data_IF_840839432509
#
_entry.id   IF_840839432509
#
_cell.length_a   1.000
_cell.length_b   1.000
_cell.length_c   1.000
_cell.angle_alpha   90.00
_cell.angle_beta   90.00
_cell.angle_gamma   90.00
#
_symmetry.space_group_name_H-M   'P 1'
#
loop_
_entity.id
_entity.type
_entity.pdbx_description
1 polymer ?
#
# COMPACT_ATOMS: atom_id res chain seq x y z
N UNK A 1 -1.48 23.35 16.27
CA UNK A 1 -1.51 22.79 14.85
C UNK A 1 -3.37 23.04 14.98
N UNK A 2 -3.95 22.98 13.67
CA UNK A 2 -5.47 23.26 13.88
C UNK A 2 -6.15 21.91 13.42
N UNK A 3 -7.21 21.15 14.04
CA UNK A 3 -7.23 20.05 14.01
C UNK A 3 -8.10 19.30 13.22
N UNK A 4 -8.58 20.29 12.30
CA UNK A 4 -9.37 20.23 11.11
C UNK A 4 -8.59 20.39 9.54
N UNK A 5 -7.19 20.45 9.89
CA UNK A 5 -6.13 20.41 8.77
C UNK A 5 -5.61 19.78 7.93
N UNK A 6 -5.44 19.25 6.69
CA UNK A 6 -5.21 18.16 6.00
C UNK A 6 -3.75 17.14 6.95
N UNK A 7 -3.01 17.92 6.95
CA UNK A 7 -1.97 17.57 7.85
C UNK A 7 -2.50 16.62 9.22
N UNK A 8 -2.89 17.53 10.20
CA UNK A 8 -3.91 16.73 11.47
C UNK A 8 -4.55 15.36 10.69
N UNK A 9 -5.37 15.79 9.91
CA UNK A 9 -5.82 14.23 9.43
C UNK A 9 -5.20 13.14 8.94
N UNK A 10 -3.97 13.85 8.07
CA UNK A 10 -2.97 12.92 7.94
C UNK A 10 -2.38 11.78 8.84
N UNK A 11 -1.68 13.13 10.29
CA UNK A 11 -1.26 12.41 11.26
C UNK A 11 -2.05 11.18 11.87
N UNK A 12 -3.73 11.85 11.82
CA UNK A 12 -4.80 10.40 12.49
C UNK A 12 -4.61 9.76 11.68
N UNK A 13 -4.76 9.74 10.32
CA UNK A 13 -5.05 8.61 9.73
C UNK A 13 -3.62 7.39 9.71
N UNK A 14 -1.89 8.13 9.48
CA UNK A 14 -1.18 7.07 9.68
C UNK A 14 -0.89 6.74 10.66
N UNK A 15 -0.90 7.29 12.14
CA UNK A 15 -1.10 6.76 13.88
C UNK A 15 -2.29 5.39 13.72
N UNK A 16 -3.09 5.62 13.61
CA UNK A 16 -4.40 4.95 13.05
C UNK A 16 -3.93 3.51 12.33
N UNK A 17 -3.28 3.22 11.51
CA UNK A 17 -2.80 2.50 10.60
C UNK A 17 -2.04 1.73 11.20
N UNK A 18 -0.71 2.27 11.62
CA UNK A 18 0.52 1.86 12.26
C UNK A 18 0.10 1.15 13.55
N UNK A 19 -0.76 1.72 14.25
CA UNK A 19 -0.83 0.77 15.74
C UNK A 19 -2.14 0.02 15.72
N UNK A 20 -3.28 -0.21 14.62
CA UNK A 20 -4.07 -0.97 13.92
C UNK A 20 -3.55 -2.25 13.67
N UNK A 21 -2.61 -1.67 12.79
CA UNK A 21 -1.47 -3.06 12.14
C UNK A 21 -0.71 -3.99 12.55
N UNK A 22 0.27 -3.30 13.93
CA UNK A 22 0.82 -3.89 14.91
C UNK A 22 -0.13 -4.64 15.84
N UNK A 23 -0.80 -3.96 16.49
CA UNK A 23 -2.16 -4.86 17.11
C UNK A 23 -3.08 -6.00 16.33
N UNK A 24 -3.17 -6.17 14.65
CA UNK A 24 -4.24 -6.88 14.41
C UNK A 24 -3.32 -7.70 13.32
N UNK A 25 -2.56 -7.05 12.81
CA UNK A 25 -1.86 -7.49 11.36
C UNK A 25 -2.53 -7.13 10.40
N UNK A 26 -3.41 -6.99 10.51
CA UNK A 26 -4.62 -5.99 9.17
C UNK A 26 -4.54 -4.31 9.39
N UNK A 27 -3.78 -3.29 8.55
CA UNK A 27 -4.48 -2.17 8.65
C UNK A 27 -5.99 -1.46 8.44
N UNK A 28 -6.65 -2.51 8.30
CA UNK A 28 -8.39 -1.76 7.60
C UNK A 28 -8.88 -1.57 9.22
N UNK A 29 -9.36 -0.53 9.01
CA UNK A 29 -10.00 0.00 10.35
C UNK A 29 -11.11 1.17 9.80
N UNK A 30 -12.26 0.98 10.38
CA UNK A 30 -13.61 1.74 9.50
C UNK A 30 -13.74 3.58 10.41
N UNK A 31 -12.49 3.29 11.71
CA UNK A 31 -12.76 4.06 11.97
C UNK A 31 -11.38 5.79 11.69
N UNK A 32 -10.73 4.85 10.72
CA UNK A 32 -9.82 5.95 9.76
C UNK A 32 -10.43 6.69 8.78
N UNK A 33 -10.43 8.38 9.26
CA UNK A 33 -11.75 9.25 8.28
C UNK A 33 -10.69 9.15 6.63
N UNK A 34 -12.15 9.00 6.29
CA UNK A 34 -12.32 8.50 4.64
C UNK A 34 -12.08 7.47 4.21
N UNK A 35 -12.03 6.40 4.78
CA UNK A 35 -12.32 4.86 4.65
C UNK A 35 -13.17 4.12 3.97
N UNK A 36 -14.77 4.86 4.37
CA UNK A 36 -15.49 4.20 4.19
C UNK A 36 -15.48 3.89 2.35
N UNK A 37 -15.84 2.78 2.33
CA UNK A 37 -15.84 1.77 1.01
C UNK A 37 -14.51 1.58 0.43
N UNK A 38 -13.56 2.13 0.69
CA UNK A 38 -12.24 1.44 0.47
C UNK A 38 -11.43 0.21 1.16
N UNK A 39 -11.31 -0.96 0.57
CA UNK A 39 -10.86 -2.01 1.33
C UNK A 39 -9.14 -2.25 0.60
N UNK A 40 -8.53 -2.22 1.77
CA UNK A 40 -6.82 -2.01 1.54
C UNK A 40 -6.81 -3.98 1.74
N UNK A 41 -6.39 -4.22 0.55
CA UNK A 41 -6.39 -5.45 0.11
C UNK A 41 -4.64 -5.80 0.35
N UNK A 42 -4.56 -7.35 0.87
CA UNK A 42 -3.17 -7.91 1.02
C UNK A 42 -2.46 -7.88 -0.09
N UNK A 43 -1.19 -7.75 -0.44
CA UNK A 43 -0.59 -8.12 -1.96
C UNK A 43 -0.72 -9.69 -2.17
N UNK A 44 -1.08 -10.16 -3.76
CA UNK A 44 -1.32 -11.35 -3.92
C UNK A 44 -0.02 -12.08 -4.65
N UNK A 45 0.97 -13.38 -4.27
CA UNK A 45 1.97 -13.88 -4.38
C UNK A 45 1.64 -13.68 -6.21
N UNK A 46 0.24 -13.87 -6.98
CA UNK A 46 0.19 -14.22 -8.34
C UNK A 46 0.34 -12.74 -8.85
N UNK A 47 0.10 -11.36 -8.54
CA UNK A 47 0.11 -10.14 -8.71
C UNK A 47 1.59 -9.79 -9.24
N UNK A 48 1.94 -10.49 -10.43
CA UNK A 48 3.18 -10.65 -11.19
C UNK A 48 3.74 -9.10 -11.77
N UNK A 49 2.45 -8.37 -12.44
CA UNK A 49 2.56 -7.23 -13.48
C UNK A 49 1.39 -6.11 -12.87
N UNK A 50 0.75 -6.10 -11.67
CA UNK A 50 0.38 -5.11 -11.13
C UNK A 50 -0.07 -5.37 -9.68
N UNK A 51 0.62 -4.39 -9.08
CA UNK A 51 0.63 -4.53 -7.44
C UNK A 51 -0.53 -3.42 -7.37
N UNK A 52 -1.20 -3.81 -6.59
CA UNK A 52 -2.51 -2.39 -5.64
C UNK A 52 -1.80 -1.93 -4.51
N UNK A 53 -1.98 -0.68 -4.47
CA UNK A 53 -1.78 0.07 -3.50
C UNK A 53 -2.68 1.13 -2.48
N UNK A 54 -2.75 1.34 -1.23
CA UNK A 54 -3.67 2.34 -1.10
C UNK A 54 -2.50 3.19 -1.12
N UNK A 55 -3.31 4.51 -2.48
CA UNK A 55 -2.74 6.15 -2.03
C UNK A 55 -3.47 6.90 -1.41
N UNK A 56 -2.48 7.60 -0.71
CA UNK A 56 -2.70 8.11 0.80
C UNK A 56 -2.64 9.71 -0.17
N UNK A 57 -3.91 10.13 -0.16
CA UNK A 57 -3.67 11.45 -0.72
C UNK A 57 -5.27 12.10 0.38
N UNK A 58 -6.05 13.55 0.25
CA UNK A 58 -6.96 14.06 0.79
C UNK A 58 -8.16 13.03 0.65
N UNK A 59 -8.02 12.45 -0.66
CA UNK A 59 -8.52 11.12 -0.67
C UNK A 59 -8.11 9.76 -0.79
N UNK A 60 -8.80 8.83 -0.18
CA UNK A 60 -7.98 7.89 -0.09
C UNK A 60 -8.29 6.56 -1.10
N UNK A 61 -7.73 6.07 -1.65
CA UNK A 61 -7.98 4.97 -3.15
C UNK A 61 -7.21 3.74 -3.03
N UNK A 62 -7.65 3.00 -3.53
CA UNK A 62 -7.08 1.23 -3.83
C UNK A 62 -6.65 1.90 -5.26
N UNK A 63 -5.35 1.77 -5.69
CA UNK A 63 -5.02 2.13 -6.85
C UNK A 63 -4.58 0.77 -7.54
N UNK A 64 -3.96 0.87 -8.80
CA UNK A 64 -2.35 0.22 -9.06
C UNK A 64 -0.99 0.94 -8.85
N UNK A 65 -0.51 0.48 -8.90
CA UNK A 65 1.34 1.30 -8.37
C UNK A 65 1.37 2.21 -9.23
N UNK A 66 1.37 3.16 -9.46
CA UNK A 66 1.47 3.81 -10.40
C UNK A 66 3.33 3.89 -11.57
N UNK A 67 4.19 3.37 -10.24
CA UNK A 67 5.26 3.15 -10.68
C UNK A 67 5.72 1.92 -11.41
N UNK A 68 4.99 0.63 -11.05
CA UNK A 68 4.92 -0.48 -11.84
C UNK A 68 6.11 -0.77 -12.88
N UNK A 69 5.66 0.11 -13.65
CA UNK A 69 6.47 -0.01 -15.19
C UNK A 69 7.82 0.43 -15.01
N UNK A 70 8.10 1.71 -13.78
CA UNK A 70 9.36 1.57 -13.93
C UNK A 70 10.46 -0.02 -13.27
N UNK A 71 9.23 0.23 -11.71
CA UNK A 71 9.97 -1.24 -11.21
C UNK A 71 10.40 -2.38 -11.96
N UNK A 72 9.55 -2.58 -13.08
CA UNK A 72 9.65 -3.62 -14.38
C UNK A 72 11.06 -3.10 -14.70
N UNK A 73 11.20 -2.11 -15.43
CA UNK A 73 12.73 -1.83 -15.64
C UNK A 73 13.70 -2.77 -15.02
N UNK A 74 13.81 -2.10 -13.87
CA UNK A 74 14.58 -2.45 -12.70
C UNK A 74 14.50 -3.81 -12.23
N UNK A 75 13.59 -4.81 -12.72
CA UNK A 75 13.52 -6.38 -12.34
C UNK A 75 14.24 -6.87 -13.81
N UNK A 76 13.73 -6.04 -15.04
CA UNK A 76 14.63 -6.71 -16.32
C UNK A 76 16.43 -6.68 -15.96
N UNK A 77 16.74 -5.82 -15.31
CA UNK A 77 18.30 -5.52 -15.05
C UNK A 77 19.29 -6.88 -14.10
N UNK A 78 17.86 -7.51 -13.58
CA UNK A 78 18.52 -8.31 -12.45
C UNK A 78 17.87 -10.00 -13.43
N UNK A 79 17.68 -10.00 -14.41
CA UNK A 79 17.73 -11.48 -15.36
C UNK A 79 18.66 -11.91 -15.62
N UNK A 80 19.53 -11.31 -16.08
CA UNK A 80 20.86 -12.13 -16.17
C UNK A 80 21.74 -12.61 -14.86
N UNK A 81 21.66 -11.80 -14.06
CA UNK A 81 22.10 -12.47 -12.59
C UNK A 81 21.38 -13.07 -11.55
N UNK A 82 20.21 -13.81 -12.12
CA UNK A 82 19.20 -14.38 -11.11
C UNK A 82 19.72 -15.32 -10.28
N UNK A 83 20.21 -15.07 -9.34
CA UNK A 83 20.59 -15.99 -8.16
C UNK A 83 19.88 -16.87 -7.05
N UNK A 84 18.72 -15.99 -6.92
CA UNK A 84 17.50 -16.85 -6.75
C UNK A 84 16.58 -17.43 -7.24
N UNK A 85 16.64 -19.02 -6.92
CA UNK A 85 15.42 -19.59 -7.66
C UNK A 85 13.94 -18.89 -7.78
N UNK A 86 13.16 -19.82 -8.59
CA UNK A 86 11.87 -19.39 -9.15
C UNK A 86 11.13 -19.53 -7.81
N UNK A 87 10.05 -18.64 -7.58
CA UNK A 87 9.32 -18.28 -6.60
C UNK A 87 8.42 -19.63 -6.75
N UNK A 88 8.52 -20.31 -5.78
CA UNK A 88 7.71 -21.89 -5.77
C UNK A 88 6.35 -21.62 -5.63
N UNK A 89 5.37 -22.20 -6.75
CA UNK A 89 3.89 -21.94 -6.63
C UNK A 89 3.49 -22.91 -5.87
#
# INVERSE_FOLDING_TARGET
MERQSREYRCIQRMISWWTTFAETGNPNNVKVPGMHGVKWRSLQRHDSDSFKCLNIDDDLKFIDLPEMKKLMVWKSLYTLHRTLPPSTK
#
